data_IF_973188056700
#
_entry.id   IF_973188056700
#
_cell.length_a   1.000
_cell.length_b   1.000
_cell.length_c   1.000
_cell.angle_alpha   90.00
_cell.angle_beta   90.00
_cell.angle_gamma   90.00
#
_symmetry.space_group_name_H-M   'P 1'
#
loop_
_entity.id
_entity.type
_entity.pdbx_description
1 polymer ?
#
# COMPACT_ATOMS: atom_id res chain seq x y z
N UNK A 1 0.44 51.46 -15.86
CA UNK A 1 1.64 50.24 -15.48
C UNK A 1 2.26 50.68 -14.22
N UNK A 2 2.70 51.80 -13.34
CA UNK A 2 3.36 52.51 -12.41
C UNK A 2 2.43 51.48 -11.25
N UNK A 3 1.03 52.47 -11.04
CA UNK A 3 -0.44 51.68 -10.33
C UNK A 3 -0.60 50.48 -10.20
N UNK A 4 -0.13 49.35 -11.15
CA UNK A 4 -0.36 48.15 -11.01
C UNK A 4 0.58 47.71 -10.78
N UNK A 5 1.57 47.71 -10.86
CA UNK A 5 2.95 47.20 -10.24
C UNK A 5 3.20 47.82 -8.78
N UNK A 6 2.48 48.85 -8.16
CA UNK A 6 2.50 49.22 -6.56
C UNK A 6 1.24 47.95 -5.74
N UNK A 7 0.02 47.68 -7.08
CA UNK A 7 -0.80 47.23 -6.15
C UNK A 7 -0.23 45.23 -6.43
N UNK A 8 0.19 45.20 -7.39
CA UNK A 8 0.94 43.79 -7.26
C UNK A 8 2.09 43.59 -6.48
N UNK A 9 3.15 44.72 -5.87
CA UNK A 9 3.90 44.34 -5.09
C UNK A 9 3.56 44.42 -3.57
N UNK A 10 2.45 45.43 -3.56
CA UNK A 10 1.61 45.48 -2.21
C UNK A 10 0.79 44.03 -1.96
N UNK A 11 0.02 43.22 -3.27
CA UNK A 11 -0.38 41.84 -2.68
C UNK A 11 0.62 41.02 -2.40
N UNK A 12 1.45 41.03 -3.10
CA UNK A 12 2.78 40.22 -2.68
C UNK A 12 3.47 40.21 -1.22
N UNK A 13 3.81 41.54 -1.16
CA UNK A 13 4.11 42.01 0.43
C UNK A 13 3.08 41.51 1.70
N UNK A 14 1.88 42.07 0.98
CA UNK A 14 1.00 41.18 2.15
C UNK A 14 0.65 39.23 1.90
N UNK A 15 1.53 39.11 1.13
CA UNK A 15 1.12 37.67 1.11
C UNK A 15 2.90 37.32 1.83
N UNK A 16 3.33 37.98 2.20
CA UNK A 16 4.77 37.68 2.74
C UNK A 16 4.90 37.86 3.95
N UNK A 17 3.90 38.56 5.10
CA UNK A 17 3.69 38.95 5.94
C UNK A 17 2.06 38.25 6.88
N UNK A 18 2.35 37.23 6.57
CA UNK A 18 1.48 35.81 7.44
C UNK A 18 2.57 35.24 8.45
N UNK A 19 2.39 36.16 9.71
CA UNK A 19 3.00 35.40 11.25
C UNK A 19 3.12 34.47 11.21
N UNK A 20 4.07 33.56 10.77
CA UNK A 20 3.81 31.76 10.67
C UNK A 20 3.25 31.39 12.64
N UNK A 21 2.06 31.91 12.84
CA UNK A 21 1.97 31.87 14.17
C UNK A 21 0.66 30.25 13.80
N UNK A 22 1.22 29.09 14.65
CA UNK A 22 0.49 28.53 14.94
C UNK A 22 -0.80 28.18 14.58
N UNK A 23 -1.88 28.11 13.95
CA UNK A 23 -3.29 28.30 14.05
C UNK A 23 -3.64 27.45 15.09
N UNK A 24 -4.37 27.40 16.65
CA UNK A 24 -4.59 26.92 17.53
C UNK A 24 -5.61 25.34 16.59
N UNK A 25 -5.40 23.97 16.84
CA UNK A 25 -6.36 23.34 15.99
C UNK A 25 -6.88 22.88 17.36
N UNK A 26 -8.10 23.29 16.91
CA UNK A 26 -9.59 23.54 17.48
C UNK A 26 -10.23 22.04 17.52
N UNK A 27 -10.19 21.23 18.19
CA UNK A 27 -10.59 19.52 17.86
C UNK A 27 -12.20 19.44 18.33
N UNK A 28 -12.86 18.69 16.99
CA UNK A 28 -14.08 18.82 17.10
C UNK A 28 -14.58 17.59 16.59
N UNK A 29 -15.60 16.56 16.77
CA UNK A 29 -16.02 15.36 16.50
C UNK A 29 -15.75 15.27 14.91
N UNK A 30 -16.37 16.41 14.17
CA UNK A 30 -16.07 16.58 12.20
C UNK A 30 -14.37 16.55 12.16
N UNK A 31 -13.30 16.73 13.19
CA UNK A 31 -12.41 16.60 12.69
C UNK A 31 -11.33 15.58 12.31
N UNK A 32 -11.81 14.37 13.09
CA UNK A 32 -11.03 13.43 13.00
C UNK A 32 -10.41 12.51 11.83
N UNK A 33 -10.36 13.47 10.53
CA UNK A 33 -9.61 13.28 9.42
C UNK A 33 -8.91 14.22 8.90
N UNK A 34 -8.85 15.10 9.60
CA UNK A 34 -8.09 16.78 9.58
C UNK A 34 -6.64 16.44 10.21
N UNK A 35 -5.64 16.79 8.81
CA UNK A 35 -4.46 16.79 8.85
C UNK A 35 -3.75 17.65 9.77
N UNK A 36 -2.92 17.13 10.75
CA UNK A 36 -2.34 18.12 11.48
C UNK A 36 -1.31 18.63 10.73
N UNK A 37 -1.00 17.97 9.66
CA UNK A 37 0.53 18.62 9.13
C UNK A 37 -0.18 19.75 8.33
N UNK A 38 -1.91 20.10 7.99
CA UNK A 38 -1.90 20.66 7.42
C UNK A 38 -1.91 22.30 7.80
N UNK A 39 -2.09 22.48 9.37
CA UNK A 39 -2.22 23.48 10.45
C UNK A 39 -1.34 23.37 11.22
N UNK A 40 -0.10 22.65 11.10
CA UNK A 40 0.99 22.74 12.15
C UNK A 40 2.08 23.59 11.83
N UNK A 41 2.94 24.01 12.64
CA UNK A 41 3.87 24.58 12.44
C UNK A 41 5.47 23.41 11.98
N UNK A 42 5.98 23.34 10.90
CA UNK A 42 6.71 22.21 10.85
C UNK A 42 8.15 22.85 10.72
N UNK A 43 9.20 22.40 11.46
CA UNK A 43 10.53 22.94 11.83
C UNK A 43 11.51 21.68 11.65
N UNK A 44 12.74 22.16 11.33
CA UNK A 44 14.32 21.63 11.30
C UNK A 44 15.06 22.02 12.39
N UNK A 45 15.87 21.62 12.54
CA UNK A 45 17.15 21.45 13.43
C UNK A 45 18.82 21.04 12.84
N UNK A 46 19.68 21.95 12.89
CA UNK A 46 20.80 21.52 12.25
C UNK A 46 21.86 20.96 13.69
N UNK A 47 21.48 20.88 14.67
CA UNK A 47 21.92 20.39 15.42
C UNK A 47 20.85 19.06 16.51
N UNK A 48 21.19 18.47 17.44
CA UNK A 48 20.55 17.70 18.07
C UNK A 48 20.02 18.65 19.05
N UNK A 49 18.76 18.84 18.90
CA UNK A 49 17.71 19.58 19.86
C UNK A 49 17.11 18.51 20.65
N UNK A 50 17.13 18.86 21.81
CA UNK A 50 15.68 18.00 22.87
C UNK A 50 14.12 18.78 22.79
N UNK A 51 13.61 18.12 23.05
CA UNK A 51 12.10 18.28 23.23
C UNK A 51 12.43 19.48 24.50
N UNK A 52 11.17 20.41 24.73
CA UNK A 52 10.97 21.40 25.35
C UNK A 52 10.84 20.84 26.75
N UNK A 53 11.35 21.57 28.41
CA UNK A 53 10.82 20.99 29.05
C UNK A 53 9.56 21.05 29.72
N UNK A 54 8.96 22.15 29.31
CA UNK A 54 7.66 22.82 29.67
C UNK A 54 6.77 22.89 29.07
N UNK A 55 5.64 23.21 28.61
CA UNK A 55 4.57 24.31 28.01
C UNK A 55 4.93 25.49 28.19
N UNK A 56 5.04 26.03 29.06
CA UNK A 56 5.59 27.48 28.64
C UNK A 56 7.05 27.93 27.68
N UNK A 57 7.92 27.04 27.64
CA UNK A 57 8.96 27.07 26.96
C UNK A 57 8.70 26.57 25.42
N UNK A 58 7.42 26.07 25.40
CA UNK A 58 7.52 25.81 23.97
C UNK A 58 8.13 27.34 22.83
N UNK A 59 7.31 28.31 23.28
CA UNK A 59 7.81 29.03 21.97
C UNK A 59 8.50 29.56 21.76
N UNK A 60 9.97 29.79 22.91
CA UNK A 60 11.30 29.90 22.97
C UNK A 60 12.19 29.07 22.17
N UNK A 61 11.69 27.61 22.58
CA UNK A 61 12.21 26.50 21.86
C UNK A 61 12.00 26.57 20.11
N UNK A 62 10.82 27.21 19.79
CA UNK A 62 10.49 27.02 18.36
C UNK A 62 11.10 28.01 18.01
N UNK A 63 11.55 29.31 18.72
CA UNK A 63 12.71 30.11 17.71
C UNK A 63 14.00 30.11 17.81
N UNK A 64 14.27 28.94 18.23
CA UNK A 64 15.83 28.20 17.75
C UNK A 64 15.83 26.68 16.62
N UNK A 65 14.83 27.41 15.96
CA UNK A 65 14.38 25.84 14.68
C UNK A 65 14.17 27.15 13.60
N UNK A 66 14.37 26.17 12.43
CA UNK A 66 14.62 26.48 11.20
C UNK A 66 12.61 26.44 10.69
N UNK A 67 12.12 27.03 10.01
CA UNK A 67 11.20 26.63 9.59
C UNK A 67 11.48 26.00 8.59
N UNK A 68 10.84 24.60 8.19
CA UNK A 68 10.60 23.82 6.96
C UNK A 68 9.48 24.31 5.81
N UNK A 69 10.05 24.41 4.67
CA UNK A 69 8.87 25.07 3.88
C UNK A 69 7.98 24.43 3.44
N UNK A 70 8.84 22.72 3.19
CA UNK A 70 8.15 21.80 2.47
C UNK A 70 8.45 20.66 3.30
N UNK A 71 7.09 19.52 3.32
CA UNK A 71 7.36 18.06 4.20
C UNK A 71 8.67 17.79 3.34
N UNK A 72 9.13 16.86 4.39
CA UNK A 72 10.76 16.41 3.71
C UNK A 72 9.83 14.81 3.29
N UNK A 73 10.61 14.95 2.11
CA UNK A 73 10.56 13.67 1.45
C UNK A 73 11.57 12.62 1.25
N UNK A 74 13.00 12.77 1.75
CA UNK A 74 14.00 11.91 1.13
C UNK A 74 14.20 11.46 2.83
N UNK A 75 13.39 11.42 3.90
CA UNK A 75 14.11 10.87 4.99
C UNK A 75 14.50 12.11 5.47
N UNK A 76 15.17 11.92 6.46
CA UNK A 76 16.02 13.14 8.23
C UNK A 76 14.91 12.85 9.49
N UNK A 77 15.40 14.16 9.73
CA UNK A 77 14.53 14.75 11.34
C UNK A 77 13.78 15.87 11.27
N UNK A 78 12.52 15.93 11.50
CA UNK A 78 11.71 17.21 11.21
C UNK A 78 11.00 17.18 12.72
N UNK A 79 10.14 18.36 12.82
CA UNK A 79 9.49 18.84 14.06
C UNK A 79 8.40 18.97 13.66
N UNK A 80 6.94 18.61 14.39
CA UNK A 80 5.75 19.16 14.00
C UNK A 80 5.47 20.00 15.29
N UNK A 81 5.06 21.45 15.25
CA UNK A 81 4.25 22.06 16.41
C UNK A 81 2.63 22.37 16.23
N UNK A 82 2.25 22.01 17.62
CA UNK A 82 0.61 22.49 17.33
C UNK A 82 0.11 22.74 18.49
N UNK A 83 -0.51 23.74 18.42
CA UNK A 83 -1.50 24.06 19.98
C UNK A 83 -2.69 23.41 19.76
N UNK A 84 -3.27 22.59 20.23
CA UNK A 84 -4.52 21.55 20.07
C UNK A 84 -5.42 22.30 21.62
N UNK A 85 -6.77 22.64 21.40
CA UNK A 85 -7.67 22.64 22.02
C UNK A 85 -8.97 21.59 21.74
N UNK A 86 -9.35 20.49 22.78
CA UNK A 86 -10.59 19.59 22.66
C UNK A 86 -11.63 20.58 23.17
N UNK A 87 -12.30 20.42 21.94
CA UNK A 87 -13.58 20.96 22.08
C UNK A 87 -14.80 19.87 22.33
N UNK A 88 -14.78 18.94 22.99
CA UNK A 88 -15.83 17.85 23.17
C UNK A 88 -15.67 17.11 24.52
N UNK A 89 -16.38 16.42 24.84
CA UNK A 89 -16.55 15.66 26.19
C UNK A 89 -16.00 14.62 26.09
N UNK A 90 -14.82 14.00 24.92
CA UNK A 90 -14.41 12.83 24.89
C UNK A 90 -12.87 12.83 25.29
N UNK A 91 -12.38 12.24 26.09
CA UNK A 91 -10.92 12.21 26.68
C UNK A 91 -9.76 11.71 26.40
N UNK A 92 -10.04 10.19 25.75
CA UNK A 92 -9.20 9.65 25.49
C UNK A 92 -9.38 9.34 23.85
N UNK A 93 -7.82 10.25 23.21
CA UNK A 93 -7.60 10.03 21.87
C UNK A 93 -6.36 9.19 21.70
N UNK A 94 -6.44 9.03 20.57
CA UNK A 94 -5.27 8.49 19.52
C UNK A 94 -4.53 9.19 18.82
N UNK A 95 -3.02 9.64 18.93
CA UNK A 95 -2.40 10.11 17.73
C UNK A 95 -1.87 9.28 16.72
N UNK A 96 -2.90 9.60 15.60
CA UNK A 96 -2.44 8.32 14.57
C UNK A 96 -1.41 8.80 13.25
N UNK A 97 -0.82 8.43 12.93
CA UNK A 97 0.39 8.36 12.05
C UNK A 97 -0.24 7.43 11.04
N UNK A 98 -0.47 8.03 9.96
CA UNK A 98 -0.78 6.82 9.00
C UNK A 98 -0.56 6.86 7.35
N UNK A 99 -0.39 5.76 6.69
CA UNK A 99 -0.22 5.84 5.09
C UNK A 99 1.70 5.83 5.23
N UNK A 100 2.11 6.07 6.01
CA UNK A 100 3.77 6.18 5.62
C UNK A 100 4.57 4.79 6.80
N UNK A 101 5.49 4.45 6.52
CA UNK A 101 6.54 3.83 7.26
C UNK A 101 7.62 4.68 7.88
N UNK A 102 7.74 4.54 9.40
CA UNK A 102 8.36 5.89 9.74
C UNK A 102 8.96 5.27 10.98
N UNK A 103 10.91 5.22 11.11
CA UNK A 103 11.68 4.31 11.93
C UNK A 103 11.51 5.04 13.28
N UNK A 104 11.34 5.64 13.98
CA UNK A 104 10.73 6.29 14.98
C UNK A 104 9.75 8.01 15.23
N UNK A 105 8.81 7.97 15.93
CA UNK A 105 8.00 8.98 15.58
C UNK A 105 8.09 9.43 17.47
N UNK A 106 8.23 10.40 17.99
CA UNK A 106 8.20 10.97 19.29
C UNK A 106 7.30 11.85 19.42
N UNK A 107 6.42 11.81 20.15
CA UNK A 107 5.41 12.90 20.56
C UNK A 107 5.46 13.34 22.08
N UNK A 108 5.22 14.42 22.28
CA UNK A 108 5.32 14.95 23.57
C UNK A 108 4.09 16.02 23.75
N UNK A 109 3.04 15.70 24.94
CA UNK A 109 2.38 16.59 24.66
C UNK A 109 2.25 17.32 25.82
N UNK A 110 2.32 18.81 26.14
CA UNK A 110 2.58 19.55 27.36
C UNK A 110 0.67 20.26 27.33
N UNK A 111 0.40 19.99 28.78
CA UNK A 111 -0.57 20.81 28.93
C UNK A 111 -0.45 21.92 29.76
N UNK A 112 -1.16 23.04 29.72
CA UNK A 112 -1.14 23.95 29.97
C UNK A 112 -1.16 24.24 31.65
N UNK A 113 -1.62 23.06 32.19
CA UNK A 113 -1.90 22.41 33.48
C UNK A 113 -0.21 21.73 34.40
N UNK A 114 0.64 21.89 33.61
CA UNK A 114 2.05 21.71 33.33
C UNK A 114 2.20 20.09 33.60
N UNK A 115 0.77 19.40 33.19
CA UNK A 115 0.90 17.50 32.87
C UNK A 115 1.78 17.55 31.58
N UNK A 116 1.83 16.49 31.41
CA UNK A 116 3.18 16.05 30.34
C UNK A 116 3.29 14.73 29.98
N UNK A 117 2.41 14.58 28.71
CA UNK A 117 2.39 12.95 28.02
C UNK A 117 3.43 12.91 27.12
N UNK A 118 4.13 11.64 27.54
CA UNK A 118 5.60 11.74 26.29
C UNK A 118 5.37 9.68 25.75
N UNK A 119 5.55 10.19 24.34
CA UNK A 119 4.58 8.69 23.82
C UNK A 119 5.64 8.67 22.65
N UNK A 120 6.15 7.44 22.14
CA UNK A 120 6.61 6.74 21.06
C UNK A 120 6.29 5.90 20.14
N UNK A 121 5.95 5.53 19.12
CA UNK A 121 5.52 4.97 17.63
C UNK A 121 6.33 4.96 17.15
N UNK A 122 6.81 3.89 15.85
CA UNK A 122 7.39 3.73 14.54
C UNK A 122 7.70 1.84 14.16
N UNK A 123 8.70 1.93 13.62
CA UNK A 123 9.19 0.46 12.96
C UNK A 123 9.65 0.28 14.02
N UNK A 124 10.97 1.46 14.69
CA UNK A 124 12.10 0.46 15.66
C UNK A 124 11.58 0.01 17.31
N UNK A 125 10.05 0.44 17.92
CA UNK A 125 9.47 0.09 18.92
C UNK A 125 8.21 -0.44 18.76
N UNK A 126 7.87 -0.91 19.48
CA UNK A 126 6.77 -1.73 20.19
C UNK A 126 5.46 -0.78 20.12
N UNK A 127 4.51 -1.04 19.50
CA UNK A 127 3.54 0.21 19.17
C UNK A 127 2.45 -0.55 20.08
N UNK A 128 1.11 0.32 20.50
CA UNK A 128 0.05 0.38 21.51
C UNK A 128 -1.02 -0.48 20.66
N UNK A 129 -0.65 -0.28 19.25
CA UNK A 129 -1.85 -1.15 18.73
C UNK A 129 -1.09 -2.28 17.61
N UNK A 130 -2.05 -3.38 17.36
CA UNK A 130 -1.32 -4.16 16.62
C UNK A 130 -1.20 -3.99 15.39
N UNK A 131 -0.22 -4.11 14.67
CA UNK A 131 -0.14 -3.97 13.00
C UNK A 131 -0.35 -1.84 12.57
N UNK A 132 -0.49 -1.04 13.61
CA UNK A 132 -0.69 0.06 13.70
C UNK A 132 -0.20 0.78 14.24
N UNK A 133 0.94 2.09 13.55
CA UNK A 133 1.35 3.55 14.31
C UNK A 133 -0.28 4.00 15.33
N UNK A 134 0.77 4.37 16.19
CA UNK A 134 -0.55 5.09 16.88
C UNK A 134 -0.09 4.99 18.77
N UNK A 135 -0.50 6.41 19.23
CA UNK A 135 0.05 5.96 21.02
C UNK A 135 -1.62 6.94 21.36
N UNK A 136 -2.26 6.20 22.92
CA UNK A 136 -3.14 6.69 23.23
C UNK A 136 -2.68 8.15 24.00
N UNK A 137 -3.72 9.01 23.81
CA UNK A 137 -3.53 10.39 24.56
C UNK A 137 -4.75 10.86 25.30
N UNK A 138 -4.49 11.62 26.25
CA UNK A 138 -5.49 12.22 27.35
C UNK A 138 -5.54 13.90 26.68
N UNK A 139 -6.77 14.03 26.32
CA UNK A 139 -7.38 15.85 26.55
C UNK A 139 -8.02 15.72 27.26
N UNK A 140 -8.38 16.68 28.22
CA UNK A 140 -8.88 17.32 28.77
C UNK A 140 -10.39 18.38 28.03
N UNK A 141 -11.80 18.40 28.35
CA UNK A 141 -12.53 19.26 27.58
C UNK A 141 -11.56 20.89 27.98
N UNK A 142 -11.44 22.01 26.87
CA UNK A 142 -11.67 23.41 26.65
C UNK A 142 -10.22 23.63 27.58
N UNK A 143 -8.88 22.52 27.53
CA UNK A 143 -7.82 22.68 27.95
C UNK A 143 -7.25 22.71 27.00
N UNK A 144 -5.97 23.40 27.01
CA UNK A 144 -4.78 24.03 26.16
C UNK A 144 -3.90 23.26 26.41
N UNK A 145 -3.20 22.51 25.08
CA UNK A 145 -2.15 21.78 24.88
C UNK A 145 -1.18 22.19 23.78
N UNK A 146 0.26 21.91 23.99
CA UNK A 146 1.21 21.90 23.08
C UNK A 146 1.24 20.30 22.46
N UNK A 147 1.29 19.92 21.09
CA UNK A 147 1.71 18.93 20.90
C UNK A 147 3.06 18.91 20.08
N UNK A 148 4.12 18.51 20.64
CA UNK A 148 5.31 18.60 19.97
C UNK A 148 6.18 17.37 19.28
N UNK A 149 5.53 17.42 18.00
CA UNK A 149 6.49 15.34 17.48
C UNK A 149 7.76 15.42 16.65
N UNK A 150 8.27 15.19 16.97
CA UNK A 150 9.67 14.59 16.66
C UNK A 150 9.34 13.21 15.46
N UNK A 151 9.98 13.69 14.22
CA UNK A 151 9.58 12.26 13.08
C UNK A 151 11.06 11.94 12.58
N UNK A 152 11.22 10.53 12.64
CA UNK A 152 12.62 10.48 12.19
C UNK A 152 12.65 9.40 11.45
N UNK A 153 13.46 9.25 10.62
CA UNK A 153 13.25 7.90 9.20
C UNK A 153 14.36 8.09 8.58
N UNK A 154 14.87 7.15 7.99
CA UNK A 154 16.14 7.50 7.00
C UNK A 154 15.33 7.07 5.92
N UNK A 155 14.07 7.47 5.81
CA UNK A 155 13.25 7.73 4.44
C UNK A 155 11.64 7.83 5.08
N UNK A 156 10.90 8.59 4.24
CA UNK A 156 9.34 9.18 4.19
C UNK A 156 8.63 9.11 3.05
N UNK A 157 8.26 7.37 2.78
CA UNK A 157 7.80 7.24 1.40
C UNK A 157 6.72 8.31 0.79
N UNK A 158 6.07 8.90 1.84
CA UNK A 158 4.60 9.48 1.53
C UNK A 158 4.88 10.22 2.71
N UNK A 159 4.12 11.78 2.00
CA UNK A 159 3.77 12.69 3.39
C UNK A 159 3.12 12.37 4.50
N UNK A 160 3.37 12.22 5.47
CA UNK A 160 3.05 11.72 7.12
C UNK A 160 1.74 12.35 6.99
N UNK A 161 0.46 11.16 7.18
CA UNK A 161 -0.96 11.78 7.49
C UNK A 161 -0.61 11.57 9.38
N UNK A 162 -0.49 12.89 10.25
CA UNK A 162 -1.38 12.53 11.35
C UNK A 162 -2.25 13.38 11.78
N UNK A 163 -2.86 12.22 12.28
CA UNK A 163 -4.55 13.00 12.82
C UNK A 163 -4.40 12.38 14.35
N UNK A 164 -5.53 12.99 15.09
CA UNK A 164 -6.48 12.83 16.43
C UNK A 164 -7.90 12.20 16.17
N UNK A 165 -8.32 10.76 16.94
CA UNK A 165 -8.74 10.45 16.79
C UNK A 165 -9.74 9.92 18.19
N UNK A 166 -10.97 9.52 18.51
CA UNK A 166 -11.31 8.60 19.48
C UNK A 166 -10.69 7.72 20.09
N UNK A 167 -10.28 7.18 20.78
CA UNK A 167 -9.72 6.18 21.10
C UNK A 167 -10.85 4.95 21.21
N UNK A 168 -12.27 4.43 21.09
CA UNK A 168 -12.98 3.51 20.65
C UNK A 168 -12.86 3.64 19.49
N UNK A 169 -12.80 4.63 19.10
CA UNK A 169 -13.17 4.54 16.75
C UNK A 169 -12.06 3.92 16.63
N UNK A 170 -10.87 4.16 17.13
CA UNK A 170 -9.80 4.34 16.69
C UNK A 170 -9.56 2.48 16.82
N UNK A 171 -9.31 1.85 17.76
CA UNK A 171 -9.60 0.54 18.17
C UNK A 171 -10.95 -0.19 17.00
N UNK A 172 -11.70 0.53 16.90
CA UNK A 172 -12.91 -0.34 15.89
C UNK A 172 -12.27 -0.20 14.73
N UNK A 173 -11.51 0.56 14.24
CA UNK A 173 -10.61 0.40 13.18
C UNK A 173 -9.86 -0.29 12.93
N UNK A 174 -8.72 -0.51 14.34
CA UNK A 174 -7.70 -1.15 14.18
C UNK A 174 -8.48 -2.98 13.62
N UNK A 175 -9.36 -2.99 14.48
CA UNK A 175 -9.88 -4.63 14.58
C UNK A 175 -10.28 -4.82 13.07
N UNK A 176 -10.89 -3.55 12.28
CA UNK A 176 -11.51 -4.52 10.96
C UNK A 176 -10.54 -4.08 9.98
N UNK A 177 -9.46 -3.26 10.00
CA UNK A 177 -8.51 -3.23 9.34
C UNK A 177 -7.43 -4.56 9.37
N UNK A 178 -7.37 -5.10 10.73
CA UNK A 178 -6.60 -6.27 11.02
C UNK A 178 -7.57 -7.86 10.71
N UNK A 179 -8.65 -7.44 10.73
CA UNK A 179 -9.76 -8.77 10.14
C UNK A 179 -9.21 -9.11 8.33
N UNK A 180 -9.30 -7.58 7.97
CA UNK A 180 -9.58 -7.60 6.52
C UNK A 180 -8.05 -7.96 6.17
N UNK A 181 -7.14 -7.68 6.77
CA UNK A 181 -5.80 -7.89 6.54
C UNK A 181 -5.36 -9.87 6.55
N UNK A 182 -5.91 -10.15 7.61
CA UNK A 182 -5.50 -11.46 7.96
C UNK A 182 -6.38 -12.39 7.07
N UNK A 183 -7.92 -12.13 6.44
CA UNK A 183 -8.83 -12.57 5.30
C UNK A 183 -7.41 -12.40 4.25
N UNK A 184 -7.03 -11.61 3.92
CA UNK A 184 -6.06 -11.13 2.39
C UNK A 184 -5.07 -11.88 2.47
N UNK A 185 -4.20 -11.77 3.60
CA UNK A 185 -3.26 -13.16 3.74
C UNK A 185 -3.06 -14.23 3.88
N UNK A 186 -4.19 -14.62 3.81
CA UNK A 186 -4.94 -15.93 3.87
C UNK A 186 -4.67 -16.48 2.97
N UNK A 187 -5.71 -15.59 1.96
CA UNK A 187 -6.30 -16.21 0.53
C UNK A 187 -4.94 -15.96 -0.20
N UNK A 188 -3.60 -15.56 0.08
CA UNK A 188 -2.46 -15.52 -0.48
C UNK A 188 -1.80 -16.32 -0.70
N UNK A 189 -2.06 -17.02 1.12
CA UNK A 189 -0.73 -18.09 1.31
C UNK A 189 -1.51 -19.18 1.34
N UNK A 190 -2.62 -19.64 1.11
CA UNK A 190 -3.48 -21.01 1.05
C UNK A 190 -3.39 -20.76 -1.01
N UNK A 191 -3.43 -20.07 -1.21
CA UNK A 191 -3.81 -20.20 -2.95
C UNK A 191 -2.32 -20.25 -3.20
N UNK A 192 -1.51 -19.79 -2.74
CA UNK A 192 -0.09 -19.73 -3.15
C UNK A 192 0.58 -21.47 -2.98
N UNK A 193 0.46 -21.71 -1.55
CA UNK A 193 0.52 -23.11 -1.27
C UNK A 193 -0.15 -24.31 -1.94
N UNK A 194 -1.36 -23.80 -2.49
CA UNK A 194 -2.02 -25.06 -3.19
C UNK A 194 -1.34 -24.75 -4.90
N UNK A 195 -0.94 -23.83 -5.48
CA UNK A 195 -0.48 -23.29 -6.86
C UNK A 195 0.78 -24.58 -6.89
N UNK A 196 1.41 -24.03 -5.66
CA UNK A 196 2.61 -25.05 -5.31
C UNK A 196 2.58 -26.45 -5.22
N UNK A 197 1.49 -26.77 -4.40
CA UNK A 197 1.29 -28.54 -4.45
C UNK A 197 0.91 -29.02 -5.70
N UNK A 198 0.09 -28.29 -6.54
CA UNK A 198 -0.73 -28.57 -8.14
C UNK A 198 0.93 -28.54 -8.77
N UNK A 199 1.61 -27.69 -9.05
CA UNK A 199 2.89 -27.69 -9.94
C UNK A 199 3.76 -28.37 -9.14
N UNK A 200 4.12 -29.47 -8.07
CA UNK A 200 4.94 -30.53 -7.96
C UNK A 200 4.20 -31.82 -8.85
N UNK A 201 2.33 -31.83 -8.67
CA UNK A 201 2.02 -32.99 -9.35
C UNK A 201 2.24 -32.90 -11.47
N UNK A 202 1.67 -31.76 -11.54
CA UNK A 202 1.75 -31.64 -13.09
C UNK A 202 2.32 -31.19 -13.67
N UNK A 203 3.84 -30.45 -13.12
CA UNK A 203 4.78 -29.57 -13.57
C UNK A 203 4.26 -28.33 -14.28
N UNK A 204 3.66 -28.47 -14.78
CA UNK A 204 3.02 -26.90 -15.03
C UNK A 204 3.78 -25.56 -14.73
N UNK A 205 4.55 -24.82 -15.21
CA UNK A 205 5.32 -23.83 -14.74
C UNK A 205 4.12 -22.51 -14.23
N UNK A 206 2.69 -22.68 -14.89
CA UNK A 206 1.47 -21.75 -14.55
C UNK A 206 1.42 -21.03 -13.33
N UNK A 207 1.42 -23.18 -12.48
CA UNK A 207 1.20 -22.79 -11.20
C UNK A 207 2.65 -22.34 -10.31
N UNK A 208 3.70 -22.53 -10.88
CA UNK A 208 4.67 -22.47 -10.16
C UNK A 208 5.31 -20.94 -9.79
N UNK A 209 5.03 -20.18 -11.34
CA UNK A 209 5.11 -18.62 -11.60
C UNK A 209 4.00 -18.23 -10.45
N UNK A 210 2.89 -18.41 -10.54
CA UNK A 210 1.49 -17.78 -9.48
C UNK A 210 2.13 -18.06 -8.22
N UNK A 211 2.36 -19.53 -7.95
CA UNK A 211 2.93 -20.01 -6.42
C UNK A 211 4.30 -18.57 -5.81
N UNK A 212 5.36 -18.62 -6.77
CA UNK A 212 6.14 -17.27 -6.73
C UNK A 212 5.69 -15.82 -6.48
N UNK A 213 4.54 -15.40 -7.63
CA UNK A 213 3.94 -13.90 -7.41
C UNK A 213 3.11 -14.00 -6.00
N UNK A 214 2.60 -14.93 -5.68
CA UNK A 214 1.78 -15.50 -4.15
C UNK A 214 2.76 -14.98 -2.78
N UNK A 215 3.98 -15.73 -3.20
CA UNK A 215 4.94 -15.40 -1.91
C UNK A 215 5.76 -14.06 -2.10
N UNK A 216 6.07 -13.39 -3.49
CA UNK A 216 6.46 -11.97 -3.68
C UNK A 216 5.56 -10.84 -3.07
N UNK A 217 4.13 -10.84 -3.29
CA UNK A 217 3.08 -10.07 -3.03
C UNK A 217 2.48 -10.34 -1.64
N UNK A 218 3.22 -11.45 -0.67
CA UNK A 218 2.10 -11.85 0.71
C UNK A 218 3.50 -10.96 1.59
N UNK A 219 4.88 -11.29 0.72
CA UNK A 219 5.83 -10.73 1.49
C UNK A 219 5.84 -9.62 1.83
N UNK A 220 5.99 -8.50 0.25
CA UNK A 220 5.83 -7.38 0.37
C UNK A 220 4.33 -6.37 1.17
N UNK A 221 3.68 -6.92 1.36
CA UNK A 221 2.36 -6.49 2.02
C UNK A 221 2.99 -6.68 3.36
N UNK A 222 3.33 -8.12 3.85
CA UNK A 222 3.45 -7.95 5.23
C UNK A 222 4.62 -7.50 5.97
N UNK A 223 5.42 -6.94 4.84
CA UNK A 223 7.14 -5.90 5.40
C UNK A 223 5.85 -4.38 5.47
N UNK A 224 5.24 -4.08 4.49
CA UNK A 224 4.53 -2.92 4.54
C UNK A 224 3.36 -2.54 5.60
N UNK A 225 2.63 -3.51 5.86
CA UNK A 225 1.98 -3.64 7.03
C UNK A 225 2.11 -3.73 8.58
N UNK A 226 3.76 -4.27 8.86
CA UNK A 226 4.48 -3.76 10.22
C UNK A 226 4.17 -5.27 10.67
N UNK A 227 3.97 -6.29 9.79
CA UNK A 227 3.28 -8.05 10.47
C UNK A 227 5.28 -8.63 10.70
N UNK A 228 5.96 -8.24 9.41
CA UNK A 228 7.41 -8.80 9.98
C UNK A 228 8.03 -7.96 11.47
N UNK A 229 7.79 -6.83 11.32
CA UNK A 229 8.25 -6.16 12.59
C UNK A 229 7.85 -7.02 14.13
N UNK A 230 6.30 -6.32 13.98
CA UNK A 230 5.69 -6.72 15.11
C UNK A 230 5.58 -8.32 15.76
N UNK A 231 5.66 -8.95 15.04
CA UNK A 231 5.14 -10.46 15.34
C UNK A 231 6.56 -10.97 15.27
N UNK A 232 7.86 -11.25 14.70
CA UNK A 232 9.00 -11.68 14.74
C UNK A 232 10.33 -10.55 15.11
N UNK A 233 10.04 -9.12 15.43
CA UNK A 233 10.94 -8.05 15.74
C UNK A 233 11.67 -8.29 14.59
N UNK A 234 11.52 -8.45 13.38
CA UNK A 234 12.43 -7.87 12.38
C UNK A 234 12.15 -6.92 11.67
N UNK A 235 12.58 -5.83 12.44
CA UNK A 235 12.53 -4.43 11.63
C UNK A 235 13.61 -4.01 10.64
N UNK A 236 13.41 -4.27 9.43
CA UNK A 236 14.04 -3.98 8.20
C UNK A 236 13.92 -3.12 7.28
N UNK A 237 14.33 -1.70 7.02
CA UNK A 237 14.07 -1.32 6.19
C UNK A 237 14.44 -1.23 5.00
N UNK A 238 15.49 -1.86 5.00
CA UNK A 238 16.49 -2.54 3.44
C UNK A 238 15.45 -3.45 2.83
N UNK A 239 14.24 -4.73 3.67
CA UNK A 239 13.87 -6.01 3.06
C UNK A 239 12.72 -5.04 2.14
N UNK A 240 12.14 -3.93 2.97
CA UNK A 240 10.70 -3.48 2.76
C UNK A 240 10.16 -3.71 1.42
N UNK A 241 11.28 -3.20 0.33
CA UNK A 241 10.59 -2.97 -1.03
C UNK A 241 11.28 -4.32 -1.90
N UNK A 242 11.83 -5.60 -1.38
CA UNK A 242 12.21 -6.21 -1.65
C UNK A 242 11.12 -6.82 -2.68
N UNK A 243 9.94 -7.27 -2.10
CA UNK A 243 8.86 -8.08 -2.50
C UNK A 243 7.99 -7.08 -3.63
N UNK A 244 7.70 -6.27 -3.66
CA UNK A 244 7.03 -4.78 -4.24
C UNK A 244 8.19 -5.35 -5.65
N UNK A 245 9.08 -5.41 -5.53
CA UNK A 245 10.55 -5.06 -6.63
C UNK A 245 11.35 -6.48 -7.51
N UNK A 246 10.33 -7.49 -6.93
CA UNK A 246 10.37 -8.83 -7.64
C UNK A 246 8.60 -9.44 -7.86
N UNK A 247 7.76 -8.69 -7.42
CA UNK A 247 6.34 -9.10 -7.89
C UNK A 247 6.18 -8.70 -9.45
N UNK A 248 7.25 -7.71 -9.85
CA UNK A 248 7.25 -7.94 -11.33
C UNK A 248 7.07 -8.96 -12.59
N UNK A 249 7.92 -9.48 -12.07
CA UNK A 249 8.55 -10.48 -12.42
C UNK A 249 7.70 -11.52 -12.58
N UNK A 250 7.44 -11.95 -11.60
CA UNK A 250 7.33 -13.05 -11.33
C UNK A 250 5.86 -13.42 -11.56
N UNK A 251 4.84 -11.82 -11.98
CA UNK A 251 3.64 -11.92 -12.26
C UNK A 251 3.54 -11.78 -14.00
N UNK A 252 4.64 -10.65 -14.36
CA UNK A 252 5.07 -11.30 -15.56
C UNK A 252 5.48 -13.13 -16.04
N UNK A 253 6.35 -13.38 -15.09
CA UNK A 253 6.32 -14.89 -15.59
C UNK A 253 4.69 -15.97 -15.65
N UNK A 254 4.13 -15.26 -14.69
CA UNK A 254 2.77 -16.38 -14.89
C UNK A 254 1.91 -15.82 -15.82
N UNK A 255 1.85 -14.59 -16.17
CA UNK A 255 1.04 -13.85 -17.49
C UNK A 255 1.29 -14.91 -18.70
N UNK A 256 2.62 -14.83 -18.65
CA UNK A 256 2.98 -15.05 -20.17
C UNK A 256 2.76 -16.47 -20.34
N UNK A 257 2.79 -16.99 -19.20
CA UNK A 257 2.10 -18.86 -19.32
C UNK A 257 1.08 -18.82 -19.54
N UNK A 258 0.56 -18.47 -18.18
CA UNK A 258 -1.54 -17.95 -18.70
C UNK A 258 -1.84 -17.96 -20.08
N UNK A 259 -1.25 -16.90 -20.57
CA UNK A 259 -1.84 -16.55 -21.88
C UNK A 259 -1.27 -17.23 -23.16
N UNK A 260 -0.47 -17.91 -22.87
CA UNK A 260 0.33 -18.41 -23.98
C UNK A 260 0.93 -17.34 -24.52
N UNK A 261 1.39 -16.44 -23.91
CA UNK A 261 1.94 -15.26 -24.77
C UNK A 261 3.42 -15.60 -25.45
N UNK A 262 4.43 -16.46 -25.23
CA UNK A 262 5.77 -17.17 -26.07
C UNK A 262 5.33 -17.52 -27.21
N UNK A 263 4.14 -18.07 -27.49
CA UNK A 263 3.64 -19.21 -28.76
C UNK A 263 3.15 -17.79 -29.80
N UNK A 264 2.49 -16.66 -29.33
CA UNK A 264 1.41 -15.97 -30.07
C UNK A 264 2.09 -14.78 -30.49
N UNK A 265 2.93 -14.17 -29.39
CA UNK A 265 3.34 -12.78 -29.26
C UNK A 265 5.03 -12.68 -28.45
N UNK A 266 5.62 -13.10 -29.16
CA UNK A 266 7.50 -14.01 -29.20
C UNK A 266 7.81 -12.23 -28.43
N UNK A 267 7.36 -11.28 -29.39
CA UNK A 267 8.14 -9.69 -29.04
C UNK A 267 7.49 -9.39 -27.94
N UNK A 268 6.27 -9.43 -27.79
CA UNK A 268 5.49 -8.51 -26.25
C UNK A 268 5.89 -9.45 -25.16
N UNK A 269 6.19 -10.86 -25.16
CA UNK A 269 6.96 -11.49 -24.54
C UNK A 269 8.66 -11.44 -23.99
N UNK A 270 8.95 -10.97 -25.03
CA UNK A 270 10.18 -10.57 -24.52
C UNK A 270 10.27 -9.10 -24.03
N UNK A 271 9.28 -8.22 -24.51
CA UNK A 271 9.52 -6.59 -23.63
C UNK A 271 9.14 -7.16 -22.35
N UNK A 272 8.13 -7.79 -21.95
CA UNK A 272 7.44 -8.26 -20.50
C UNK A 272 8.45 -8.61 -19.71
N UNK A 273 9.66 -9.64 -20.29
CA UNK A 273 10.51 -9.93 -19.60
C UNK A 273 11.96 -8.91 -19.36
N UNK A 274 11.84 -7.56 -20.49
CA UNK A 274 12.99 -7.04 -20.18
C UNK A 274 12.14 -6.36 -19.08
N UNK A 275 11.12 -5.78 -18.94
CA UNK A 275 10.84 -4.97 -17.37
C UNK A 275 10.79 -5.35 -16.93
N UNK A 276 10.28 -6.83 -16.45
CA UNK A 276 10.10 -7.72 -15.14
C UNK A 276 11.83 -7.88 -14.86
N UNK A 277 12.61 -8.38 -15.90
CA UNK A 277 14.16 -8.56 -15.27
C UNK A 277 14.41 -6.71 -14.95
N UNK A 278 14.55 -5.80 -15.54
CA UNK A 278 14.77 -4.32 -15.30
C UNK A 278 14.26 -4.30 -13.75
N UNK A 279 13.09 -4.41 -13.44
CA UNK A 279 12.52 -4.58 -11.67
C UNK A 279 12.88 -5.29 -11.17
N UNK A 280 13.74 -6.42 -11.51
CA UNK A 280 14.14 -7.42 -10.55
C UNK A 280 15.54 -6.85 -9.86
N UNK A 281 16.63 -6.19 -11.22
CA UNK A 281 17.77 -5.48 -11.47
C UNK A 281 18.11 -4.13 -10.41
N UNK A 282 17.00 -3.41 -9.83
CA UNK A 282 16.81 -2.39 -8.80
C UNK A 282 16.59 -3.01 -7.60
N UNK A 283 16.58 -4.86 -7.51
CA UNK A 283 16.56 -5.33 -6.21
C UNK A 283 18.12 -4.49 -5.05
N UNK A 284 18.95 -5.04 -5.78
CA UNK A 284 20.15 -4.38 -4.65
C UNK A 284 19.78 -2.98 -4.69
N UNK A 285 19.92 -1.83 -5.52
CA UNK A 285 19.77 -0.69 -4.94
C UNK A 285 18.57 -0.41 -4.11
N UNK A 286 17.36 -0.79 -4.58
CA UNK A 286 16.20 -0.81 -3.25
C UNK A 286 16.49 -1.17 -1.80
N UNK A 287 17.76 -2.14 -1.77
CA UNK A 287 17.60 -2.53 -0.71
C UNK A 287 19.04 -1.65 0.06
N UNK A 288 19.79 -1.60 -0.67
CA UNK A 288 20.83 -0.44 -0.08
C UNK A 288 20.29 1.27 0.43
N UNK A 289 19.69 1.24 -0.67
CA UNK A 289 18.81 2.90 -0.81
C UNK A 289 17.29 2.62 -0.74
N UNK A 290 16.83 2.58 0.45
CA UNK A 290 15.16 2.50 1.13
C UNK A 290 14.00 3.46 -0.13
N UNK A 291 14.81 5.02 -0.06
CA UNK A 291 14.00 5.71 -0.82
C UNK A 291 14.28 6.00 -2.47
N UNK A 292 14.98 5.05 -2.38
CA UNK A 292 15.14 4.68 -3.99
C UNK A 292 14.26 3.55 -4.38
N UNK A 293 14.00 2.75 -3.26
CA UNK A 293 13.59 1.58 -3.45
C UNK A 293 11.82 1.68 -3.60
N UNK A 294 11.04 3.10 -2.92
CA UNK A 294 10.19 3.52 -2.79
C UNK A 294 9.58 3.64 -4.20
N UNK A 295 10.31 4.69 -4.67
CA UNK A 295 9.85 5.33 -6.33
C UNK A 295 10.15 4.37 -7.05
N UNK A 296 11.13 3.04 -6.64
CA UNK A 296 11.42 1.96 -7.91
C UNK A 296 10.03 1.36 -7.81
N UNK A 297 9.57 0.87 -6.82
CA UNK A 297 9.07 -0.30 -6.56
C UNK A 297 7.19 0.66 -7.50
N UNK A 298 7.09 1.48 -7.20
CA UNK A 298 5.84 2.39 -7.84
C UNK A 298 6.06 2.63 -8.94
N UNK A 299 7.42 2.86 -9.63
CA UNK A 299 7.23 3.11 -11.18
C UNK A 299 7.44 1.50 -11.94
N UNK A 300 8.02 0.48 -11.00
CA UNK A 300 8.14 -0.72 -11.76
C UNK A 300 6.37 -1.60 -11.84
N UNK A 301 6.24 -1.81 -10.85
CA UNK A 301 4.88 -1.88 -10.39
C UNK A 301 3.49 -1.39 -11.26
N UNK A 302 3.59 -0.04 -11.39
CA UNK A 302 2.94 0.74 -12.50
C UNK A 302 2.76 0.39 -13.56
N UNK A 303 4.28 -0.15 -14.23
CA UNK A 303 4.66 0.13 -15.49
C UNK A 303 4.08 -1.80 -15.67
N UNK A 304 4.57 -2.84 -14.53
CA UNK A 304 4.10 -3.65 -14.98
C UNK A 304 2.36 -4.15 -15.04
N UNK A 305 1.52 -3.27 -14.40
CA UNK A 305 0.27 -2.93 -14.47
C UNK A 305 0.11 -2.58 -15.79
N UNK A 306 -0.26 -1.73 -16.31
CA UNK A 306 -0.37 -1.29 -17.54
C UNK A 306 0.14 -2.58 -18.70
N UNK A 307 1.03 -3.01 -18.59
CA UNK A 307 1.67 -3.93 -19.34
C UNK A 307 0.47 -4.98 -19.26
N UNK A 308 0.31 -5.68 -18.15
CA UNK A 308 -0.21 -6.55 -17.65
C UNK A 308 -1.81 -6.44 -18.47
N UNK A 309 -2.78 -5.11 -18.38
CA UNK A 309 -3.90 -4.90 -18.42
C UNK A 309 -3.76 -5.10 -20.41
N UNK A 310 -2.97 -4.31 -21.00
CA UNK A 310 -2.93 -4.04 -22.40
C UNK A 310 -2.86 -5.39 -22.83
N UNK A 311 -1.83 -6.53 -21.88
CA UNK A 311 -1.99 -7.97 -22.58
C UNK A 311 -2.96 -8.21 -22.56
N UNK A 312 -3.41 -8.35 -21.82
CA UNK A 312 -4.77 -8.96 -21.32
C UNK A 312 -6.06 -8.50 -22.26
N UNK A 313 -6.12 -7.33 -22.76
CA UNK A 313 -7.28 -6.52 -23.63
C UNK A 313 -6.85 -6.82 -24.88
N UNK A 314 -6.12 -7.13 -24.83
CA UNK A 314 -5.13 -7.84 -26.58
C UNK A 314 -5.86 -9.34 -26.92
N UNK A 315 -5.42 -10.68 -26.18
CA UNK A 315 -5.34 -11.67 -25.62
C UNK A 315 -6.88 -11.70 -26.00
N UNK A 316 -8.04 -10.91 -25.21
CA UNK A 316 -9.00 -10.29 -25.55
C UNK A 316 -9.63 -10.61 -26.93
N UNK A 317 -9.08 -8.88 -27.47
CA UNK A 317 -9.57 -8.66 -28.82
C UNK A 317 -9.41 -10.24 -29.69
N UNK A 318 -8.48 -10.72 -29.57
CA UNK A 318 -7.98 -12.05 -30.22
C UNK A 318 -8.99 -13.40 -30.43
N UNK A 319 -9.71 -13.36 -28.87
CA UNK A 319 -10.71 -13.98 -28.61
C UNK A 319 -10.44 -15.13 -28.23
N UNK A 320 -9.14 -15.02 -27.17
CA UNK A 320 -8.63 -16.14 -26.58
C UNK A 320 -9.77 -15.95 -24.78
N UNK A 321 -10.23 -16.66 -25.05
CA UNK A 321 -11.32 -17.07 -24.00
C UNK A 321 -10.85 -16.66 -23.00
N UNK A 322 -10.11 -17.48 -22.00
CA UNK A 322 -9.22 -17.31 -21.07
C UNK A 322 -8.84 -15.82 -20.42
N UNK A 323 -8.56 -14.71 -21.26
CA UNK A 323 -7.95 -13.82 -20.94
C UNK A 323 -9.33 -12.59 -20.41
N UNK A 324 -10.43 -13.78 -20.91
CA UNK A 324 -11.69 -12.13 -20.59
C UNK A 324 -11.53 -12.42 -18.59
N UNK A 325 -11.35 -14.01 -17.87
CA UNK A 325 -11.21 -13.97 -16.55
C UNK A 325 -10.03 -13.14 -15.76
N UNK A 326 -8.39 -13.50 -16.64
CA UNK A 326 -7.85 -12.96 -16.46
C UNK A 326 -8.27 -11.59 -15.85
N UNK A 327 -8.51 -10.85 -17.11
CA UNK A 327 -8.42 -9.27 -17.10
C UNK A 327 -9.55 -8.72 -16.26
N UNK A 328 -10.47 -9.47 -15.80
CA UNK A 328 -11.25 -9.66 -15.00
C UNK A 328 -10.91 -9.18 -13.49
N UNK A 329 -9.87 -10.37 -12.98
CA UNK A 329 -9.34 -10.65 -12.06
C UNK A 329 -8.45 -9.27 -11.99
N UNK A 330 -7.25 -8.94 -13.18
CA UNK A 330 -6.50 -8.12 -13.00
C UNK A 330 -7.29 -6.70 -12.63
N UNK A 331 -7.99 -6.48 -13.17
CA UNK A 331 -8.50 -5.44 -12.76
C UNK A 331 -8.92 -4.90 -11.27
N UNK A 332 -9.22 -6.09 -10.69
CA UNK A 332 -9.73 -6.01 -9.13
C UNK A 332 -8.13 -5.24 -8.22
N UNK A 333 -7.29 -5.72 -9.05
CA UNK A 333 -5.27 -5.64 -8.38
C UNK A 333 -5.50 -4.49 -9.49
N UNK A 334 -5.52 -4.16 -10.43
CA UNK A 334 -4.68 -2.88 -10.97
C UNK A 334 -5.10 -1.49 -10.29
N UNK A 335 -6.61 -1.67 -10.54
CA UNK A 335 -6.97 -0.30 -10.06
C UNK A 335 -6.54 0.55 -8.67
N UNK A 336 -6.74 -0.23 -7.66
CA UNK A 336 -6.35 0.09 -6.52
C UNK A 336 -4.91 0.58 -6.29
N UNK A 337 -4.27 -0.48 -6.80
CA UNK A 337 -2.73 -0.31 -6.75
C UNK A 337 -2.22 0.93 -7.81
N UNK A 338 -2.74 1.12 -8.64
CA UNK A 338 -2.48 2.08 -9.80
C UNK A 338 -2.77 3.52 -8.86
N UNK A 339 -4.11 3.62 -8.42
CA UNK A 339 -4.36 4.82 -7.33
C UNK A 339 -3.52 5.27 -6.24
N UNK A 340 -2.82 4.26 -5.70
CA UNK A 340 -1.96 4.26 -4.73
C UNK A 340 -0.77 4.55 -5.10
N UNK A 341 -0.28 4.26 -6.68
CA UNK A 341 0.97 4.65 -7.15
C UNK A 341 1.07 5.81 -7.60
N UNK A 342 0.09 6.47 -8.32
CA UNK A 342 -0.72 7.81 -8.84
C UNK A 342 -0.45 8.52 -7.68
N UNK A 343 -0.55 8.46 -6.28
CA UNK A 343 -0.65 9.08 -5.43
C UNK A 343 0.81 8.68 -5.07
N UNK A 344 1.27 8.15 -4.84
CA UNK A 344 3.11 8.21 -4.14
C UNK A 344 3.92 8.92 -5.44
N UNK A 345 3.34 9.18 -6.39
CA UNK A 345 3.79 9.91 -7.74
C UNK A 345 3.60 11.59 -7.31
N UNK A 346 3.02 11.79 -6.95
CA UNK A 346 1.80 12.77 -6.39
C UNK A 346 0.98 13.53 -7.67
N UNK A 347 0.69 12.76 -8.44
CA UNK A 347 -0.19 12.56 -9.81
C UNK A 347 -1.29 12.66 -9.03
N UNK A 348 -1.46 11.85 -7.76
CA UNK A 348 -3.19 11.73 -7.23
C UNK A 348 -3.33 12.86 -5.94
N UNK A 349 -4.49 13.58 -5.36
CA UNK A 349 -4.08 14.02 -4.08
C UNK A 349 -4.33 13.12 -3.01
N UNK A 350 -3.22 13.24 -2.30
CA UNK A 350 -3.95 11.41 -0.94
C UNK A 350 -5.46 11.50 -0.22
N UNK A 351 -5.61 10.49 0.12
CA UNK A 351 -7.03 10.09 -0.11
C UNK A 351 -7.22 10.09 1.50
N UNK A 352 -8.27 9.91 2.54
CA UNK A 352 -8.21 9.67 3.55
C UNK A 352 -8.81 8.13 3.99
N UNK A 353 -9.17 7.39 2.84
CA UNK A 353 -9.01 6.24 2.47
C UNK A 353 -7.76 5.51 2.81
N UNK A 354 -7.40 4.00 3.45
CA UNK A 354 -6.35 3.42 3.50
C UNK A 354 -6.17 2.85 2.08
N UNK A 355 -5.40 3.56 1.26
CA UNK A 355 -5.19 3.07 -0.27
C UNK A 355 -4.25 1.63 -0.89
N UNK A 356 -3.67 1.54 0.83
CA UNK A 356 -2.66 0.36 0.35
C UNK A 356 -3.36 -0.66 0.95
N UNK A 357 -4.45 -0.58 2.33
CA UNK A 357 -5.00 -1.65 2.58
C UNK A 357 -6.02 -2.04 1.18
N UNK A 358 -6.75 -1.24 0.58
CA UNK A 358 -7.75 -1.23 -0.65
C UNK A 358 -6.68 -2.24 -1.74
N UNK A 359 -5.05 -1.47 -1.86
CA UNK A 359 -3.96 -2.34 -2.50
C UNK A 359 -4.20 -3.17 -2.08
N UNK A 360 -4.20 -4.31 -1.33
CA UNK A 360 -3.60 -5.77 -0.44
C UNK A 360 -5.41 -6.65 -0.63
N UNK A 361 -6.57 -5.62 -0.74
CA UNK A 361 -7.51 -6.11 -1.10
C UNK A 361 -7.80 -6.82 -2.47
N UNK A 362 -7.77 -5.15 -3.11
CA UNK A 362 -7.41 -5.76 -4.78
C UNK A 362 -6.25 -7.19 -5.08
N UNK A 363 -5.44 -7.32 -4.61
CA UNK A 363 -4.23 -8.06 -4.70
C UNK A 363 -4.95 -9.90 -4.37
N UNK A 364 -5.88 -9.49 -3.20
CA UNK A 364 -6.45 -10.88 -2.91
C UNK A 364 -7.96 -11.19 -3.64
N UNK A 365 -8.16 -10.58 -4.45
CA UNK A 365 -9.45 -10.45 -5.44
C UNK A 365 -9.42 -11.04 -6.75
N UNK A 366 -7.94 -10.41 -7.18
CA UNK A 366 -7.39 -10.77 -8.23
C UNK A 366 -6.88 -12.30 -8.20
N UNK A 367 -6.09 -12.48 -6.76
CA UNK A 367 -6.19 -14.25 -6.30
C UNK A 367 -7.05 -14.84 -6.24
N UNK A 368 -8.17 -14.36 -6.00
CA UNK A 368 -9.98 -15.24 -5.62
C UNK A 368 -10.51 -15.91 -6.90
N UNK A 369 -10.64 -14.51 -8.01
CA UNK A 369 -11.07 -14.05 -9.68
C UNK A 369 -10.74 -14.80 -10.32
N UNK A 370 -9.41 -15.33 -9.85
CA UNK A 370 -8.39 -16.52 -10.70
C UNK A 370 -8.42 -17.72 -10.16
N UNK A 371 -8.53 -17.80 -9.04
CA UNK A 371 -8.75 -19.41 -8.89
C UNK A 371 -10.47 -19.72 -9.43
N UNK A 372 -11.64 -18.80 -9.28
CA UNK A 372 -12.44 -19.21 -9.79
C UNK A 372 -12.54 -19.61 -11.16
N UNK A 373 -11.66 -19.16 -11.57
CA UNK A 373 -11.58 -19.04 -13.52
C UNK A 373 -10.89 -20.24 -13.46
N UNK A 374 -9.72 -20.76 -12.79
CA UNK A 374 -9.32 -21.89 -13.27
C UNK A 374 -10.26 -23.28 -12.77
N UNK A 375 -11.08 -22.72 -11.57
CA UNK A 375 -11.98 -24.07 -11.58
C UNK A 375 -13.11 -24.11 -12.57
N UNK A 376 -13.63 -22.80 -12.64
CA UNK A 376 -14.47 -22.93 -14.34
C UNK A 376 -13.90 -23.88 -14.84
N UNK A 377 -12.60 -23.22 -15.80
CA UNK A 377 -12.20 -23.90 -16.85
C UNK A 377 -11.80 -25.02 -16.27
N UNK A 378 -11.18 -25.80 -15.48
CA UNK A 378 -11.79 -26.94 -15.29
C UNK A 378 -12.94 -27.96 -15.12
N UNK A 379 -13.93 -27.63 -14.55
CA UNK A 379 -15.22 -27.72 -14.85
C UNK A 379 -15.92 -27.84 -16.63
N UNK A 380 -15.45 -26.48 -17.29
CA UNK A 380 -15.58 -26.74 -18.62
C UNK A 380 -15.23 -28.15 -19.24
N UNK A 381 -13.81 -27.98 -19.40
CA UNK A 381 -13.03 -29.17 -19.61
C UNK A 381 -13.37 -30.90 -19.56
N UNK A 382 -13.47 -30.36 -18.53
CA UNK A 382 -14.52 -31.92 -18.11
C UNK A 382 -15.95 -32.01 -18.54
N UNK A 383 -16.79 -31.38 -18.80
CA UNK A 383 -17.61 -31.27 -19.59
C UNK A 383 -17.45 -31.81 -20.97
N UNK A 384 -16.24 -31.17 -22.09
CA UNK A 384 -16.00 -31.27 -23.03
C UNK A 384 -15.56 -32.38 -23.32
N UNK A 385 -14.58 -32.85 -22.53
CA UNK A 385 -14.17 -34.67 -21.79
C UNK A 385 -15.21 -35.68 -22.20
N UNK A 386 -16.53 -35.49 -20.92
CA UNK A 386 -17.63 -36.19 -21.01
C UNK A 386 -18.22 -36.65 -22.09
N UNK A 387 -18.36 -35.10 -22.62
CA UNK A 387 -19.22 -35.07 -24.01
C UNK A 387 -18.29 -36.06 -25.51
N UNK A 388 -17.19 -35.58 -25.35
CA UNK A 388 -16.17 -36.43 -26.48
C UNK A 388 -16.26 -37.87 -25.99
N UNK A 389 -15.85 -38.45 -25.04
CA UNK A 389 -16.50 -40.29 -24.63
C UNK A 389 -17.68 -39.74 -24.95
N UNK A 390 -18.69 -39.18 -24.56
CA UNK A 390 -20.29 -39.82 -25.02
C UNK A 390 -20.08 -40.00 -26.75
N UNK A 391 -19.48 -39.12 -27.51
CA UNK A 391 -20.05 -39.25 -28.81
C UNK A 391 -19.20 -40.86 -29.67
N UNK A 392 -17.74 -40.58 -28.63
CA UNK A 392 -17.10 -41.88 -28.98
C UNK A 392 -17.67 -43.24 -28.67
N UNK A 393 -18.36 -43.17 -27.50
CA UNK A 393 -19.25 -44.28 -27.29
C UNK A 393 -20.19 -44.84 -28.42
N UNK A 394 -21.00 -43.63 -28.77
CA UNK A 394 -22.11 -43.78 -30.00
C UNK A 394 -21.49 -44.58 -30.87
N UNK A 395 -20.37 -43.41 -31.18
CA UNK A 395 -19.62 -43.73 -32.45
C UNK A 395 -19.56 -45.51 -32.68
N UNK A 396 -18.58 -45.98 -31.93
CA UNK A 396 -18.29 -47.03 -31.76
C UNK A 396 -19.61 -48.13 -31.53
N UNK A 397 -20.47 -48.15 -30.82
CA UNK A 397 -21.89 -48.73 -30.80
C UNK A 397 -22.36 -48.74 -32.16
N UNK A 398 -22.59 -47.41 -33.16
CA UNK A 398 -22.92 -47.27 -34.45
C UNK A 398 -21.52 -48.31 -35.65
N UNK A 399 -20.78 -48.35 -35.58
CA UNK A 399 -19.57 -49.10 -36.11
C UNK A 399 -19.13 -50.93 -35.80
N UNK A 400 -20.10 -51.22 -34.90
CA UNK A 400 -20.39 -52.48 -34.55
C UNK A 400 -21.58 -53.20 -34.69
N UNK A 401 -22.63 -51.96 -34.56
CA UNK A 401 -23.77 -52.72 -35.36
C UNK A 401 -23.82 -52.59 -36.82
N UNK A 402 -23.25 -51.99 -37.72
CA UNK A 402 -22.68 -52.15 -38.81
C UNK A 402 -21.70 -53.10 -39.13
N UNK A 403 -21.53 -53.63 -38.23
CA UNK A 403 -20.42 -54.82 -38.27
C UNK A 403 -20.95 -55.74 -38.56
N UNK A 404 -21.76 -56.35 -37.45
CA UNK A 404 -23.16 -57.37 -37.09
C UNK A 404 -24.01 -57.59 -37.95
N UNK A 405 -24.39 -56.31 -38.67
CA UNK A 405 -25.21 -56.55 -39.61
C UNK A 405 -24.58 -57.22 -41.15
N UNK A 406 -23.51 -56.38 -41.40
CA UNK A 406 -22.45 -56.95 -42.39
C UNK A 406 -22.03 -58.58 -42.62
N UNK A 407 -21.93 -58.99 -40.83
CA UNK A 407 -22.21 -60.26 -40.67
C UNK A 407 -22.97 -61.27 -40.86
N UNK A 408 -24.10 -60.70 -40.46
CA UNK A 408 -25.43 -61.67 -40.43
C UNK A 408 -26.02 -61.55 -42.55
N UNK A 409 -25.47 -60.62 -43.02
CA UNK A 409 -25.65 -61.01 -44.08
C UNK A 409 -25.15 -62.08 -44.95
#
# INVERSE_FOLDING_TARGET
>A
MRRLFVLITLLLMSLVCAESHAQTFNYHHNMQTVNLHDSAILLQSKENITFPATYKSVDEWQEKLELLPQKALFGGKYWLVTELVNHTSETKFVLYPYNTVVSKIESKLYSEEGSIQTLVTGGEVSNEFAFHYGNSIRLNPNEKYYLVTSFESDFFYTPIKFVIKPKAEFERLVVTENLVMILCFGVGLVLGLYNLLIYFGSKDKTHLYYALFAVCWVFAWSHFFHISDQLFGLYSPNLHWLGFALTPLTNILFYINLLKLRDTHPKITNGSLILGVIAACGVPMAMLFPSFGFLWATIVTGSALCLGLYVGFLRISEGFKPARYFVLAYIAMAIPNMIGNLTNLGVLPPSSLNLYLLGLIGTALDALLLAFAVADKFRLTNLENIELNKNLELKVQQRTQELEDLASE
#
